data_IF_152071411759
#
_entry.id   IF_152071411759
#
_cell.length_a   1.000
_cell.length_b   1.000
_cell.length_c   1.000
_cell.angle_alpha   90.00
_cell.angle_beta   90.00
_cell.angle_gamma   90.00
#
_symmetry.space_group_name_H-M   'P 1'
#
loop_
_entity.id
_entity.type
_entity.pdbx_description
1 polymer ?
#
# COMPACT_ATOMS: atom_id res chain seq x y z
N UNK A 1 57.22 -7.43 -22.10
CA UNK A 1 56.39 -8.69 -23.01
C UNK A 1 55.15 -8.94 -22.03
N UNK A 2 53.72 -8.57 -22.34
CA UNK A 2 52.70 -8.55 -21.90
C UNK A 2 51.90 -9.94 -22.49
N UNK A 3 51.83 -10.87 -21.72
CA UNK A 3 51.39 -12.19 -21.92
C UNK A 3 49.74 -11.86 -21.55
N UNK A 4 48.81 -12.26 -22.51
CA UNK A 4 47.30 -11.85 -22.37
C UNK A 4 46.45 -12.63 -21.94
N UNK A 5 45.70 -11.89 -21.42
CA UNK A 5 44.67 -12.56 -20.27
C UNK A 5 43.31 -12.66 -20.91
N UNK A 6 43.41 -13.79 -21.26
CA UNK A 6 41.61 -14.58 -22.30
C UNK A 6 40.28 -14.13 -21.81
N UNK A 7 39.84 -13.17 -21.92
CA UNK A 7 38.61 -12.89 -21.85
C UNK A 7 37.46 -14.28 -21.78
N UNK A 8 37.25 -14.78 -21.39
CA UNK A 8 36.25 -15.72 -20.65
C UNK A 8 35.66 -15.70 -19.08
N UNK A 9 34.50 -15.15 -18.73
CA UNK A 9 33.79 -15.07 -17.90
C UNK A 9 34.12 -14.50 -16.60
N UNK A 10 33.16 -13.46 -16.61
CA UNK A 10 32.93 -13.10 -15.10
C UNK A 10 31.63 -12.49 -15.30
N UNK A 11 31.22 -13.07 -13.92
CA UNK A 11 30.49 -12.32 -13.07
C UNK A 11 28.50 -12.73 -13.30
N UNK A 12 27.60 -12.98 -12.38
CA UNK A 12 27.46 -13.94 -11.29
C UNK A 12 25.93 -14.20 -11.35
N UNK A 13 25.27 -15.19 -10.35
CA UNK A 13 24.09 -15.29 -10.41
C UNK A 13 23.47 -14.13 -9.33
N UNK A 14 21.76 -14.06 -10.28
CA UNK A 14 21.01 -13.57 -9.09
C UNK A 14 21.18 -12.10 -8.36
N UNK A 15 21.12 -10.97 -9.46
CA UNK A 15 20.24 -9.91 -8.98
C UNK A 15 18.80 -9.66 -9.67
N UNK A 16 17.36 -9.58 -9.01
CA UNK A 16 16.15 -9.79 -9.15
C UNK A 16 15.82 -8.18 -9.97
N UNK A 17 16.75 -7.84 -11.42
CA UNK A 17 16.38 -6.82 -11.46
C UNK A 17 14.82 -7.17 -12.67
N UNK A 18 14.11 -5.91 -12.38
CA UNK A 18 12.80 -6.48 -13.25
C UNK A 18 13.11 -5.34 -14.58
N UNK A 19 13.60 -6.27 -15.36
CA UNK A 19 13.66 -5.33 -16.39
C UNK A 19 12.33 -5.49 -17.43
N UNK A 20 11.71 -4.75 -17.25
CA UNK A 20 10.87 -4.66 -18.86
C UNK A 20 11.24 -4.33 -19.96
N UNK A 21 12.03 -5.25 -20.59
CA UNK A 21 11.84 -5.48 -22.16
C UNK A 21 10.68 -5.43 -23.00
N UNK A 22 10.68 -3.82 -23.30
CA UNK A 22 9.85 -3.71 -24.58
C UNK A 22 10.76 -3.98 -25.93
N UNK A 23 10.16 -5.21 -26.44
CA UNK A 23 10.72 -5.59 -27.69
C UNK A 23 9.93 -5.11 -28.64
N UNK A 24 10.53 -3.50 -29.19
CA UNK A 24 10.50 -2.77 -30.52
C UNK A 24 10.99 -4.06 -31.76
N UNK A 25 9.90 -4.98 -32.19
CA UNK A 25 10.05 -5.36 -33.61
C UNK A 25 9.27 -4.33 -34.61
N UNK A 26 9.75 -3.72 -35.12
CA UNK A 26 8.67 -2.99 -36.15
C UNK A 26 8.71 -4.09 -37.40
N UNK A 27 7.53 -4.70 -37.44
CA UNK A 27 6.87 -4.92 -38.45
C UNK A 27 5.50 -4.45 -38.93
N UNK A 28 5.72 -4.18 -40.24
CA UNK A 28 4.70 -3.54 -40.75
C UNK A 28 2.77 -4.16 -40.57
N UNK A 29 1.94 -4.04 -39.95
CA UNK A 29 0.81 -4.94 -39.92
C UNK A 29 -0.26 -4.21 -38.98
N UNK A 30 -0.84 -3.16 -39.37
CA UNK A 30 -1.53 -2.64 -37.93
C UNK A 30 -2.54 -3.20 -37.70
N UNK A 31 -2.32 -4.44 -36.80
CA UNK A 31 -3.68 -4.61 -36.10
C UNK A 31 -3.53 -3.96 -34.43
N UNK A 32 -4.66 -2.80 -34.85
CA UNK A 32 -5.14 -2.41 -33.90
C UNK A 32 -5.61 -3.49 -32.50
N UNK A 33 -4.49 -3.58 -31.66
CA UNK A 33 -4.71 -3.91 -30.47
C UNK A 33 -5.50 -2.82 -30.02
N UNK A 34 -7.02 -2.78 -29.71
CA UNK A 34 -7.39 -1.94 -28.64
C UNK A 34 -6.88 -2.44 -27.55
N UNK A 35 -6.11 -1.38 -27.33
CA UNK A 35 -5.70 -1.17 -25.68
C UNK A 35 -6.91 -1.20 -24.96
N UNK A 36 -7.41 -1.95 -24.26
CA UNK A 36 -8.72 -1.55 -23.63
C UNK A 36 -7.90 -0.93 -22.41
N UNK A 37 -7.78 0.25 -22.32
CA UNK A 37 -7.65 1.06 -21.33
C UNK A 37 -7.88 0.71 -20.05
N UNK A 38 -7.33 -0.39 -19.05
CA UNK A 38 -8.03 -0.98 -18.04
C UNK A 38 -8.40 0.28 -17.16
N UNK A 39 -9.20 0.72 -16.84
CA UNK A 39 -9.70 2.53 -16.35
C UNK A 39 -10.61 1.68 -14.93
N UNK A 40 -9.98 2.33 -13.96
CA UNK A 40 -10.34 2.28 -12.55
C UNK A 40 -11.68 3.02 -12.32
N UNK A 41 -12.54 3.07 -11.81
CA UNK A 41 -13.70 4.08 -11.05
C UNK A 41 -12.99 4.51 -10.01
N UNK A 42 -12.86 3.42 -9.14
CA UNK A 42 -11.93 3.61 -7.68
C UNK A 42 -10.77 3.31 -7.13
N UNK A 43 -9.98 3.91 -6.38
CA UNK A 43 -9.21 3.22 -5.80
C UNK A 43 -9.80 3.35 -4.15
N UNK A 44 -9.71 2.41 -3.72
CA UNK A 44 -9.70 1.69 -2.43
C UNK A 44 -8.18 1.53 -1.86
N UNK A 45 -7.62 2.08 -0.81
CA UNK A 45 -6.41 1.68 -0.06
C UNK A 45 -6.60 1.03 1.51
N UNK A 46 -5.72 0.12 1.44
CA UNK A 46 -5.44 -0.85 2.98
C UNK A 46 -4.07 -0.66 3.20
N UNK A 47 -4.18 -0.01 4.61
CA UNK A 47 -2.49 -0.57 5.32
C UNK A 47 -1.43 0.06 6.07
N UNK A 48 -1.00 0.36 5.81
CA UNK A 48 0.14 1.38 7.10
C UNK A 48 0.64 2.34 6.76
N UNK A 49 1.35 3.03 6.85
CA UNK A 49 2.09 4.00 6.63
C UNK A 49 2.19 4.65 5.06
N UNK A 50 2.54 3.42 4.33
CA UNK A 50 2.68 3.67 3.15
C UNK A 50 2.01 4.31 2.40
N UNK A 51 0.89 3.81 2.66
CA UNK A 51 -0.59 4.44 1.57
C UNK A 51 -1.70 5.06 2.87
N UNK A 52 -1.24 5.71 4.12
CA UNK A 52 -1.70 5.95 4.79
C UNK A 52 -1.80 7.56 4.57
N UNK A 53 -2.94 8.47 4.01
CA UNK A 53 -3.25 9.94 3.45
C UNK A 53 -4.21 10.47 4.90
N UNK A 54 -3.92 9.94 6.08
CA UNK A 54 -4.46 11.16 7.15
C UNK A 54 -5.41 10.50 8.04
N UNK A 55 -5.32 8.82 8.00
CA UNK A 55 -6.49 8.44 9.09
C UNK A 55 -6.01 8.51 10.65
N UNK A 56 -4.94 8.77 10.84
CA UNK A 56 -4.12 8.61 12.57
C UNK A 56 -4.33 10.44 12.58
N UNK A 57 -4.51 11.33 12.08
CA UNK A 57 -4.55 12.38 12.32
C UNK A 57 -5.62 13.17 13.79
N UNK A 58 -6.52 12.05 13.62
CA UNK A 58 -7.52 12.86 15.40
C UNK A 58 -7.87 11.46 15.97
N UNK A 59 -6.58 11.13 15.90
CA UNK A 59 -6.84 9.14 16.91
C UNK A 59 -5.54 9.56 17.97
N UNK A 60 -6.00 8.84 19.07
CA UNK A 60 -4.73 8.71 19.83
C UNK A 60 -3.46 7.38 19.02
N UNK A 61 -2.68 8.32 19.04
CA UNK A 61 -1.36 7.10 18.68
C UNK A 61 -0.16 7.41 18.26
N UNK A 62 0.95 6.52 18.66
CA UNK A 62 2.21 7.05 18.67
C UNK A 62 2.91 7.38 16.52
N UNK A 63 2.23 6.76 15.92
CA UNK A 63 2.17 6.61 14.62
C UNK A 63 1.71 8.16 14.16
N UNK A 64 2.06 9.31 14.10
CA UNK A 64 1.48 10.45 13.44
C UNK A 64 2.33 11.31 12.14
N UNK A 65 1.88 11.43 11.48
CA UNK A 65 2.71 12.44 10.26
C UNK A 65 1.57 13.62 10.04
N UNK A 66 0.93 14.20 10.86
CA UNK A 66 0.11 15.47 10.63
C UNK A 66 0.91 16.50 11.74
N UNK A 67 2.49 16.66 11.62
CA UNK A 67 3.48 17.59 12.46
C UNK A 67 4.79 17.63 11.58
N UNK A 68 5.61 18.72 12.10
CA UNK A 68 6.64 18.90 11.31
C UNK A 68 7.48 18.04 11.47
N UNK A 69 8.38 17.79 10.44
CA UNK A 69 8.85 17.84 9.34
C UNK A 69 8.03 17.62 8.07
N UNK A 70 6.95 16.66 8.41
CA UNK A 70 6.03 15.92 7.16
C UNK A 70 6.04 17.30 6.33
N UNK A 71 5.11 16.76 5.39
CA UNK A 71 4.66 17.70 4.50
C UNK A 71 5.10 18.94 3.73
N UNK A 72 6.41 19.25 4.10
CA UNK A 72 7.31 20.10 3.32
C UNK A 72 7.17 20.47 1.92
N UNK A 73 6.94 19.55 1.31
CA UNK A 73 6.49 19.87 -0.48
C UNK A 73 5.15 19.01 -0.81
N UNK A 74 4.08 18.72 0.37
CA UNK A 74 2.99 19.00 0.03
C UNK A 74 2.08 19.80 -0.63
N UNK A 75 1.04 20.48 -1.60
CA UNK A 75 0.81 21.28 -1.93
C UNK A 75 0.08 22.42 -0.10
N UNK A 76 0.50 23.36 -0.46
CA UNK A 76 0.93 24.56 0.92
C UNK A 76 1.39 24.43 1.51
N UNK A 77 2.66 23.39 1.70
CA UNK A 77 3.75 22.58 3.14
C UNK A 77 3.37 22.28 4.39
N UNK A 78 1.73 21.40 4.02
CA UNK A 78 0.95 21.29 5.01
C UNK A 78 1.44 20.01 5.48
N UNK A 79 1.38 19.61 6.87
CA UNK A 79 1.80 18.11 7.42
C UNK A 79 0.08 17.24 7.40
N UNK A 80 -0.22 17.02 6.22
CA UNK A 80 -1.44 16.23 6.18
C UNK A 80 -1.59 14.61 6.93
N UNK A 81 -0.57 14.43 7.33
CA UNK A 81 -0.81 13.24 7.89
C UNK A 81 -0.34 11.95 6.84
N UNK A 82 0.05 12.12 5.80
CA UNK A 82 0.84 11.69 5.02
C UNK A 82 2.58 11.40 5.68
N UNK A 83 2.87 9.84 5.51
CA UNK A 83 4.05 9.89 6.15
C UNK A 83 5.46 9.93 4.99
N UNK A 84 5.48 11.59 4.88
CA UNK A 84 6.87 11.75 3.50
C UNK A 84 6.63 13.34 3.70
N UNK A 85 7.18 14.18 2.96
CA UNK A 85 7.52 15.27 2.72
C UNK A 85 6.20 15.74 1.45
N UNK A 86 5.58 14.78 0.85
CA UNK A 86 4.65 14.96 -0.15
C UNK A 86 3.28 13.47 -0.43
N UNK A 87 3.30 13.86 -1.39
CA UNK A 87 2.46 12.63 -1.66
C UNK A 87 2.33 10.94 -1.39
N UNK A 88 2.06 10.25 -0.88
CA UNK A 88 2.29 8.70 -0.56
C UNK A 88 1.91 8.16 -1.55
N UNK A 89 2.66 6.65 -1.52
CA UNK A 89 2.00 5.90 -2.98
C UNK A 89 1.15 5.81 -3.19
N UNK A 90 -0.34 5.65 -2.49
CA UNK A 90 -1.92 5.78 -2.77
C UNK A 90 -2.27 6.82 -3.41
N UNK A 91 -1.42 7.91 -3.42
CA UNK A 91 -1.62 9.46 -4.06
C UNK A 91 -1.48 9.39 -5.06
N UNK A 92 0.03 8.78 -5.83
CA UNK A 92 0.81 8.76 -6.83
C UNK A 92 -0.04 7.56 -7.93
N UNK A 93 -0.28 6.98 -6.58
CA UNK A 93 -1.33 5.35 -7.74
C UNK A 93 -2.61 6.09 -8.43
N UNK A 94 -3.47 6.72 -7.18
CA UNK A 94 -4.13 7.64 -7.84
C UNK A 94 -4.08 8.70 -8.99
N UNK A 95 -3.53 9.11 -9.03
CA UNK A 95 -2.83 10.20 -9.90
C UNK A 95 -2.13 9.87 -11.32
N UNK A 96 -1.91 8.81 -11.37
CA UNK A 96 -1.39 7.97 -12.21
C UNK A 96 -2.25 7.02 -13.23
N UNK A 97 -2.84 6.14 -11.97
CA UNK A 97 -4.49 5.98 -12.60
C UNK A 97 -5.44 6.97 -13.58
N UNK A 98 -4.98 8.06 -13.22
CA UNK A 98 -6.13 9.38 -13.75
C UNK A 98 -7.66 9.45 -13.01
N UNK A 99 -7.58 8.81 -11.98
CA UNK A 99 -8.45 8.52 -10.65
C UNK A 99 -8.93 10.24 -10.11
N UNK A 100 -7.94 10.49 -9.54
CA UNK A 100 -7.67 11.83 -8.93
C UNK A 100 -6.59 12.28 -8.30
N UNK A 101 -6.19 13.44 -7.85
CA UNK A 101 -4.71 14.04 -7.64
C UNK A 101 -4.12 13.57 -6.51
N UNK A 102 -5.61 13.46 -5.44
CA UNK A 102 -5.16 13.23 -4.09
C UNK A 102 -6.04 12.06 -4.02
N UNK A 103 -5.89 11.07 -2.70
CA UNK A 103 -6.31 10.39 -2.19
C UNK A 103 -6.78 10.43 -0.91
N UNK A 104 -8.47 11.21 -0.32
CA UNK A 104 -8.64 11.10 1.07
C UNK A 104 -8.59 10.27 1.87
N UNK A 105 -8.64 10.23 3.27
CA UNK A 105 -8.26 9.29 4.06
C UNK A 105 -10.35 9.12 4.34
N UNK A 106 -10.39 8.45 5.13
CA UNK A 106 -11.86 8.13 5.00
C UNK A 106 -12.47 8.39 6.74
N UNK A 107 -11.46 8.82 7.20
CA UNK A 107 -11.73 9.43 8.73
C UNK A 107 -11.64 10.86 8.57
N UNK A 108 -11.37 11.63 6.76
CA UNK A 108 -11.27 13.08 7.18
C UNK A 108 -12.19 13.85 7.30
N UNK A 109 -12.53 14.66 8.21
CA UNK A 109 -13.72 15.26 8.98
C UNK A 109 -14.61 15.97 7.54
N UNK A 110 -14.59 16.10 6.90
CA UNK A 110 -14.86 16.87 5.47
C UNK A 110 -15.18 16.03 4.57
N UNK A 111 -15.26 14.85 4.45
CA UNK A 111 -14.80 13.52 3.34
C UNK A 111 -16.35 13.71 2.61
N UNK A 112 -16.78 13.97 1.41
CA UNK A 112 -18.20 14.20 0.66
C UNK A 112 -18.49 12.36 0.12
N UNK A 113 -19.62 12.45 -0.27
CA UNK A 113 -20.00 11.21 -0.68
C UNK A 113 -19.45 10.94 -2.19
N UNK A 114 -19.29 12.12 -2.78
CA UNK A 114 -18.02 11.98 -4.24
C UNK A 114 -17.05 11.89 -3.93
N UNK A 115 -16.43 11.52 -3.33
CA UNK A 115 -14.99 10.93 -2.48
C UNK A 115 -14.70 9.56 -2.61
N UNK A 116 -16.01 9.28 -1.73
CA UNK A 116 -16.39 7.34 -1.68
C UNK A 116 -16.45 6.87 -3.18
N UNK A 117 -17.46 7.71 -4.16
CA UNK A 117 -17.47 6.93 -5.40
C UNK A 117 -16.24 7.02 -5.84
N UNK A 118 -15.15 7.62 -5.86
CA UNK A 118 -13.34 7.66 -6.76
C UNK A 118 -12.70 6.91 -5.61
N UNK A 119 -13.09 6.46 -4.46
CA UNK A 119 -12.00 5.86 -3.29
C UNK A 119 -11.34 6.67 -2.29
N UNK A 120 -11.06 6.33 -1.82
CA UNK A 120 -10.29 6.59 -0.38
C UNK A 120 -9.37 5.79 0.46
N UNK A 121 -8.33 6.07 1.04
CA UNK A 121 -7.76 5.34 1.99
C UNK A 121 -8.07 5.02 3.52
N UNK A 122 -8.23 3.95 3.52
CA UNK A 122 -8.10 3.14 5.23
C UNK A 122 -7.13 2.94 6.19
N UNK A 123 -6.08 3.13 5.66
CA UNK A 123 -4.79 2.76 5.85
C UNK A 123 -4.78 3.36 6.90
N UNK A 124 -3.68 2.97 8.13
CA UNK A 124 -3.59 3.52 9.19
C UNK A 124 -1.56 3.33 9.34
N UNK A 125 -0.94 4.04 9.79
CA UNK A 125 0.11 4.49 9.91
C UNK A 125 0.43 3.46 11.32
N UNK A 126 1.42 2.08 11.09
CA UNK A 126 1.39 1.78 12.46
C UNK A 126 1.07 0.21 12.27
N UNK A 127 -0.01 -0.02 11.70
CA UNK A 127 -0.75 -0.94 11.15
C UNK A 127 0.05 -2.25 10.94
N UNK A 128 -0.45 -3.36 11.36
CA UNK A 128 -0.18 -4.64 10.79
C UNK A 128 -1.02 -5.96 10.83
N UNK A 129 -0.72 -7.24 10.17
CA UNK A 129 -1.90 -8.42 10.54
C UNK A 129 -1.56 -8.83 11.98
N UNK A 130 -0.61 -8.63 12.51
CA UNK A 130 -0.36 -8.88 13.90
C UNK A 130 -1.31 -7.99 14.91
N UNK A 131 -2.05 -8.73 15.82
CA UNK A 131 -2.81 -7.82 16.96
C UNK A 131 -1.72 -7.22 17.63
N UNK A 132 -0.67 -7.63 18.21
CA UNK A 132 0.36 -7.22 18.74
C UNK A 132 1.23 -5.85 18.41
N UNK A 133 1.08 -6.10 17.19
CA UNK A 133 1.86 -5.12 16.34
C UNK A 133 0.91 -3.20 16.20
N UNK A 134 -0.32 -3.92 16.11
CA UNK A 134 -1.44 -2.63 16.61
C UNK A 134 -1.67 -2.28 17.53
N UNK A 135 -1.83 -3.29 18.51
CA UNK A 135 -1.68 -2.81 20.00
C UNK A 135 -0.55 -1.75 20.28
N UNK A 136 0.74 -1.97 20.05
CA UNK A 136 2.06 -1.01 20.41
C UNK A 136 1.97 -0.12 19.90
N UNK A 137 1.11 -0.07 18.92
CA UNK A 137 1.27 1.58 17.97
C UNK A 137 -0.39 2.29 18.81
N UNK A 138 -1.26 1.73 18.60
CA UNK A 138 -2.38 1.97 18.86
C UNK A 138 -3.16 2.47 17.51
N UNK A 139 -2.67 1.60 16.45
CA UNK A 139 -2.94 2.02 14.91
C UNK A 139 -4.24 1.11 14.65
N UNK A 140 -5.08 1.48 13.52
CA UNK A 140 -6.26 1.10 13.15
C UNK A 140 -5.64 -0.53 12.74
N UNK A 141 -6.12 -1.57 13.50
CA UNK A 141 -5.86 -2.77 12.76
C UNK A 141 -6.88 -3.12 11.62
N UNK A 142 -6.33 -4.06 10.51
CA UNK A 142 -6.89 -4.32 9.10
C UNK A 142 -8.36 -4.97 9.30
N UNK A 143 -8.89 -5.44 10.85
CA UNK A 143 -10.02 -5.81 10.60
C UNK A 143 -10.99 -4.11 10.97
N UNK A 144 -10.38 -3.48 11.77
CA UNK A 144 -10.74 -1.76 11.52
C UNK A 144 -10.61 -1.22 10.50
N UNK A 145 -9.66 -1.69 9.59
CA UNK A 145 -9.56 -1.05 8.24
C UNK A 145 -10.65 -1.60 7.28
N UNK A 146 -11.12 -3.02 7.53
CA UNK A 146 -12.20 -3.82 6.52
C UNK A 146 -13.93 -3.22 7.44
N UNK A 147 -13.75 -2.73 8.70
CA UNK A 147 -15.29 -2.57 9.10
C UNK A 147 -15.22 -0.92 8.81
N UNK A 148 -14.73 -0.03 8.24
CA UNK A 148 -14.74 1.05 8.11
C UNK A 148 -14.84 0.75 6.41
N UNK A 149 -14.28 0.07 5.99
CA UNK A 149 -15.07 -0.52 4.32
C UNK A 149 -15.73 -1.43 4.21
N UNK A 150 -16.43 -1.73 5.13
CA UNK A 150 -18.20 -2.23 5.35
C UNK A 150 -18.80 -0.73 5.51
N UNK A 151 -18.47 0.22 6.11
CA UNK A 151 -19.24 1.43 5.95
C UNK A 151 -19.37 2.18 4.78
N UNK A 152 -18.18 2.02 4.59
CA UNK A 152 -18.05 2.90 2.61
C UNK A 152 -19.16 2.38 2.25
N UNK A 153 -19.06 0.58 2.13
CA UNK A 153 -19.99 -0.01 1.08
C UNK A 153 -21.89 0.57 1.60
N UNK A 154 -21.97 0.57 2.67
CA UNK A 154 -23.31 1.48 2.96
C UNK A 154 -23.31 2.48 2.58
N UNK A 155 -22.62 3.65 3.06
CA UNK A 155 -22.99 4.75 2.23
C UNK A 155 -22.75 5.14 0.86
N UNK A 156 -21.80 4.27 0.25
CA UNK A 156 -22.06 4.27 -0.93
C UNK A 156 -23.54 3.63 -1.65
N UNK A 157 -23.90 2.67 -1.28
CA UNK A 157 -25.38 1.95 -1.57
C UNK A 157 -26.66 2.85 -1.10
N UNK A 158 -26.01 3.53 -0.02
CA UNK A 158 -27.54 4.32 0.08
C UNK A 158 -27.05 5.74 -0.35
N UNK A 159 -26.09 6.11 -1.15
CA UNK A 159 -25.91 7.63 -1.74
C UNK A 159 -26.05 7.35 -3.07
N UNK A 160 -25.55 6.44 -3.79
CA UNK A 160 -25.54 6.17 -5.63
C UNK A 160 -26.33 4.86 -6.00
N UNK A 161 -26.98 4.04 -5.01
CA UNK A 161 -27.97 2.98 -5.07
C UNK A 161 -27.22 2.00 -5.21
N UNK A 162 -27.96 0.66 -4.55
CA UNK A 162 -26.91 -0.07 -4.50
C UNK A 162 -26.75 -0.82 -6.17
N UNK A 163 -27.02 -1.17 -7.23
CA UNK A 163 -26.61 -1.32 -8.15
C UNK A 163 -25.41 -1.02 -8.86
N UNK A 164 -25.18 0.16 -8.69
CA UNK A 164 -24.18 1.31 -9.40
C UNK A 164 -22.93 1.13 -8.10
N UNK A 165 -23.39 0.94 -6.57
CA UNK A 165 -22.37 0.86 -5.73
C UNK A 165 -21.35 -0.13 -6.19
N UNK A 166 -22.36 -1.57 -6.09
CA UNK A 166 -21.91 -2.75 -6.49
C UNK A 166 -20.56 -3.15 -8.31
N UNK A 167 -21.70 -2.43 -8.81
CA UNK A 167 -20.28 -1.80 -9.79
C UNK A 167 -19.09 -1.13 -10.25
N UNK A 168 -19.34 -0.23 -8.78
CA UNK A 168 -18.44 0.75 -8.97
C UNK A 168 -17.65 -0.19 -7.93
N UNK A 169 -17.89 -0.69 -7.20
CA UNK A 169 -16.75 -2.09 -6.21
C UNK A 169 -16.36 -2.65 -6.39
N UNK A 170 -16.89 -3.62 -7.80
CA UNK A 170 -16.24 -4.85 -8.33
C UNK A 170 -15.46 -4.55 -9.80
N UNK A 171 -15.53 -3.40 -9.90
CA UNK A 171 -14.67 -2.62 -10.80
C UNK A 171 -13.16 -1.92 -10.46
N UNK A 172 -13.43 -1.28 -9.32
CA UNK A 172 -12.25 -0.63 -8.42
C UNK A 172 -10.79 -1.33 -8.25
N UNK A 173 -10.12 -0.83 -7.81
CA UNK A 173 -8.79 -1.07 -7.57
C UNK A 173 -8.63 -1.16 -6.22
N UNK A 174 -8.26 -2.67 -5.64
CA UNK A 174 -7.84 -2.48 -4.07
C UNK A 174 -6.42 -2.13 -3.77
N UNK A 175 -5.68 -1.29 -3.48
CA UNK A 175 -4.15 -1.23 -2.83
C UNK A 175 -4.17 -1.68 -1.43
N UNK A 176 -3.26 -2.91 -1.52
CA UNK A 176 -2.89 -3.22 -0.04
C UNK A 176 -1.47 -2.81 0.51
N UNK A 177 -0.90 -2.59 1.44
CA UNK A 177 0.35 -2.56 1.48
C UNK A 177 0.14 -2.66 3.32
N UNK A 178 0.58 -4.28 3.66
CA UNK A 178 0.26 -4.50 4.99
C UNK A 178 1.36 -5.55 5.51
N UNK A 179 1.88 -5.92 6.64
CA UNK A 179 3.08 -6.37 7.09
C UNK A 179 4.27 -5.87 7.34
N UNK A 180 4.74 -4.73 7.00
CA UNK A 180 5.91 -3.81 6.89
C UNK A 180 6.28 -4.06 8.77
N UNK A 181 5.35 -3.20 9.63
CA UNK A 181 5.25 -3.29 11.04
C UNK A 181 5.84 -4.24 11.99
N UNK A 182 5.01 -5.47 11.20
CA UNK A 182 4.86 -6.71 11.93
C UNK A 182 6.61 -7.16 11.81
N UNK A 183 7.21 -7.06 10.56
CA UNK A 183 8.34 -7.35 10.71
C UNK A 183 9.50 -6.54 10.90
N UNK A 184 8.95 -5.32 10.72
CA UNK A 184 10.00 -4.15 11.50
C UNK A 184 10.60 -4.22 12.32
N UNK A 185 8.55 -4.51 13.29
CA UNK A 185 8.39 -3.90 14.92
C UNK A 185 8.25 -5.10 15.57
N UNK A 186 7.14 -6.05 15.12
CA UNK A 186 7.42 -6.82 16.06
C UNK A 186 7.97 -8.43 16.30
N UNK A 187 8.58 -8.90 15.26
CA UNK A 187 9.60 -9.90 14.51
C UNK A 187 10.46 -9.02 15.35
N UNK A 188 11.17 -8.08 15.09
CA UNK A 188 12.56 -8.00 15.38
C UNK A 188 12.85 -7.61 16.92
N UNK A 189 11.66 -7.29 17.56
CA UNK A 189 11.36 -7.38 19.12
C UNK A 189 11.48 -7.92 19.80
N UNK A 190 10.95 -9.66 18.84
CA UNK A 190 11.05 -10.91 19.34
C UNK A 190 11.88 -11.34 18.75
N UNK A 191 12.37 -11.35 18.42
CA UNK A 191 13.23 -12.27 17.23
C UNK A 191 13.87 -13.28 18.03
N UNK A 192 14.12 -13.56 18.93
CA UNK A 192 14.63 -14.84 20.27
C UNK A 192 13.60 -16.00 20.41
N UNK A 193 12.08 -15.11 20.15
CA UNK A 193 11.10 -15.79 20.89
C UNK A 193 9.94 -16.15 19.39
N UNK A 194 10.55 -15.83 17.88
CA UNK A 194 9.62 -15.97 17.01
C UNK A 194 10.51 -16.39 15.99
N UNK A 195 9.73 -17.95 15.42
CA UNK A 195 10.20 -18.91 14.24
C UNK A 195 9.96 -17.53 13.29
N UNK A 196 10.66 -17.15 12.40
CA UNK A 196 10.15 -16.41 11.47
C UNK A 196 9.50 -17.09 10.36
N UNK A 197 9.60 -18.49 10.41
CA UNK A 197 9.14 -19.29 9.06
C UNK A 197 7.69 -19.45 9.89
N UNK A 198 7.36 -19.76 11.02
CA UNK A 198 5.95 -19.99 11.37
C UNK A 198 5.36 -18.17 11.51
N UNK A 199 6.26 -17.48 11.78
CA UNK A 199 5.43 -16.11 12.21
C UNK A 199 4.80 -15.42 10.45
N UNK A 200 5.99 -15.79 9.67
CA UNK A 200 5.57 -14.92 8.21
C UNK A 200 4.36 -15.99 7.43
N UNK A 201 4.02 -17.42 7.72
CA UNK A 201 3.12 -18.27 7.63
C UNK A 201 2.01 -17.58 8.17
N UNK A 202 1.86 -17.27 9.98
CA UNK A 202 0.87 -16.44 9.96
C UNK A 202 0.24 -14.99 9.43
N UNK A 203 1.44 -14.53 9.13
CA UNK A 203 0.91 -13.24 8.38
C UNK A 203 0.45 -13.39 7.17
N UNK A 204 1.07 -14.24 6.52
CA UNK A 204 0.19 -15.06 5.19
C UNK A 204 -1.20 -15.18 5.12
N UNK A 205 -1.42 -16.21 6.42
CA UNK A 205 -3.00 -16.76 6.68
C UNK A 205 -3.64 -15.45 7.29
N UNK A 206 -2.99 -14.25 7.93
CA UNK A 206 -4.09 -13.05 7.71
C UNK A 206 -4.11 -12.05 6.82
N UNK A 207 -3.14 -12.09 5.93
CA UNK A 207 -3.75 -11.36 4.75
C UNK A 207 -4.78 -12.50 3.48
N UNK A 208 -4.31 -13.32 3.54
CA UNK A 208 -5.53 -14.45 2.27
C UNK A 208 -7.36 -14.58 3.12
N UNK A 209 -6.83 -14.44 4.39
CA UNK A 209 -8.56 -14.51 5.24
C UNK A 209 -8.78 -12.83 4.93
N UNK A 210 -8.11 -11.73 5.16
CA UNK A 210 -8.43 -10.27 4.62
C UNK A 210 -8.89 -10.30 3.03
N UNK A 211 -8.25 -10.52 1.95
CA UNK A 211 -8.40 -10.64 0.60
C UNK A 211 -10.02 -11.49 0.40
N UNK A 212 -10.25 -12.43 1.12
CA UNK A 212 -11.54 -13.72 0.99
C UNK A 212 -12.67 -12.59 1.87
N UNK A 213 -12.45 -12.05 2.69
CA UNK A 213 -13.72 -10.86 3.44
C UNK A 213 -13.74 -9.88 2.43
N UNK A 214 -12.62 -9.65 2.23
CA UNK A 214 -12.85 -8.33 0.77
C UNK A 214 -13.90 -8.52 -0.38
N UNK A 215 -13.11 -9.79 -0.95
CA UNK A 215 -13.97 -10.50 -2.13
C UNK A 215 -15.22 -10.82 -1.63
N UNK A 216 -15.81 -11.50 -0.67
CA UNK A 216 -17.19 -11.55 0.29
C UNK A 216 -17.85 -9.82 0.03
N UNK A 217 -17.29 -8.89 -0.10
CA UNK A 217 -17.33 -7.55 -0.03
C UNK A 217 -17.72 -6.98 -1.57
N UNK A 218 -17.58 -7.86 -2.42
CA UNK A 218 -17.64 -7.51 -3.97
C UNK A 218 -16.18 -6.79 -4.03
N UNK A 219 -15.14 -6.81 -4.04
CA UNK A 219 -13.77 -6.71 -4.26
C UNK A 219 -13.49 -7.59 -5.26
N UNK A 220 -12.63 -7.16 -6.73
CA UNK A 220 -12.60 -7.86 -7.57
C UNK A 220 -11.07 -7.89 -8.46
N UNK A 221 -10.43 -6.42 -7.85
CA UNK A 221 -9.30 -6.52 -8.60
C UNK A 221 -8.27 -6.06 -7.46
N UNK A 222 -7.04 -6.26 -6.98
CA UNK A 222 -6.12 -6.17 -6.08
C UNK A 222 -4.54 -5.92 -6.16
N UNK A 223 -4.17 -5.06 -5.94
CA UNK A 223 -2.92 -4.35 -6.02
C UNK A 223 -2.15 -5.33 -4.61
N UNK A 224 -1.48 -6.32 -4.47
CA UNK A 224 -0.79 -6.34 -2.83
C UNK A 224 0.59 -5.86 -3.16
N UNK A 225 1.35 -5.40 -2.14
CA UNK A 225 2.33 -4.80 -2.57
C UNK A 225 3.03 -6.03 -0.88
N UNK A 226 4.07 -6.31 -1.81
CA UNK A 226 4.76 -7.02 -0.43
C UNK A 226 6.03 -6.10 0.34
N UNK A 227 6.38 -6.51 1.21
CA UNK A 227 7.51 -6.24 2.34
C UNK A 227 7.99 -5.34 1.69
N UNK A 228 8.75 -4.17 2.09
CA UNK A 228 9.55 -3.02 1.45
C UNK A 228 10.87 -3.44 1.99
N UNK A 229 12.07 -3.22 1.14
CA UNK A 229 13.24 -3.40 1.68
C UNK A 229 13.89 -3.16 3.32
N UNK A 230 13.26 -3.68 3.97
CA UNK A 230 13.33 -2.88 5.59
C UNK A 230 14.67 -3.04 6.16
N UNK A 231 15.42 -3.82 5.69
CA UNK A 231 17.08 -3.74 6.14
C UNK A 231 17.82 -2.62 5.81
N UNK A 232 17.30 -1.56 5.01
CA UNK A 232 17.56 -0.32 4.08
C UNK A 232 17.01 1.01 4.97
N UNK A 233 16.00 0.70 5.46
CA UNK A 233 15.79 1.82 6.60
C UNK A 233 16.53 2.26 7.85
N UNK A 234 16.61 3.57 7.88
CA UNK A 234 17.49 4.51 8.70
C UNK A 234 17.68 3.61 9.51
N UNK A 235 16.36 3.45 10.34
CA UNK A 235 16.05 3.26 11.90
C UNK A 235 17.30 1.87 11.72
N UNK A 236 16.50 1.02 10.75
CA UNK A 236 17.10 -0.26 11.28
C UNK A 236 19.02 -0.52 10.74
N UNK A 237 19.20 0.56 9.98
CA UNK A 237 20.83 0.80 9.83
C UNK A 237 21.16 1.45 11.04
N UNK A 238 20.24 2.16 11.83
CA UNK A 238 20.76 2.61 13.16
C UNK A 238 21.44 1.70 14.32
N UNK A 239 20.23 0.92 14.96
CA UNK A 239 20.18 0.13 15.61
C UNK A 239 20.51 -1.62 15.10
N UNK A 240 20.86 -2.04 13.73
CA UNK A 240 21.01 -3.21 13.52
C UNK A 240 21.98 -3.50 12.63
N UNK A 241 22.92 -2.54 12.23
CA UNK A 241 24.00 -2.21 11.32
C UNK A 241 23.92 -2.27 10.04
N UNK A 242 22.61 -2.53 9.64
CA UNK A 242 22.41 -2.63 8.15
C UNK A 242 22.36 -3.97 8.09
N UNK A 243 20.35 -4.45 8.25
CA UNK A 243 20.83 -6.04 7.97
C UNK A 243 20.57 -6.44 6.35
N UNK A 244 21.83 -7.50 5.32
CA UNK A 244 21.74 -7.70 4.05
C UNK A 244 20.83 -8.92 4.28
#
# INVERSE_FOLDING_TARGET
MPCAFSYSDIVPATALCLILVLFSTRDAGGVCLASNKITFPALFAFGDSIVDTGNNNKRFTIAKANIPPYGRHFPGGAATGRFGNGKVFSDLLAEGLRIKPLLPAYLHPVLQGEDLETGVSFASGGSGFDEFTVKLQNALSIKDQLNLFKECVRKLEGGIGQEKANATISKSLFLVSQGNNDIAITYFLFHFLLDIDAYTTQLVNSASSFIKDMYELGARKFACLSLIPLGYLPISRTFGGGFQ
#
